data_IF_610460300424
#
_entry.id   IF_610460300424
#
_cell.length_a   1.000
_cell.length_b   1.000
_cell.length_c   1.000
_cell.angle_alpha   90.00
_cell.angle_beta   90.00
_cell.angle_gamma   90.00
#
_symmetry.space_group_name_H-M   'P 1'
#
loop_
_entity.id
_entity.type
_entity.pdbx_description
1 polymer ?
#
# COMPACT_ATOMS: atom_id res chain seq x y z
N UNK A 1 8.72 10.56 12.77
CA UNK A 1 8.14 10.48 11.16
C UNK A 1 7.27 9.80 10.64
N UNK A 2 5.96 9.70 10.04
CA UNK A 2 5.04 9.18 8.83
C UNK A 2 5.70 8.62 7.83
N UNK A 3 5.31 7.25 7.62
CA UNK A 3 6.13 6.48 6.17
C UNK A 3 5.74 7.57 5.11
N UNK A 4 4.33 7.33 4.88
CA UNK A 4 3.63 8.72 3.96
C UNK A 4 3.33 9.47 4.45
N UNK A 5 3.86 10.94 4.52
CA UNK A 5 3.59 12.37 5.46
C UNK A 5 2.93 12.81 4.20
N UNK A 6 2.85 12.60 3.00
CA UNK A 6 1.90 13.10 1.67
C UNK A 6 0.10 13.13 2.52
N UNK A 7 -0.01 11.26 3.16
CA UNK A 7 -1.15 11.09 3.40
C UNK A 7 -2.05 11.87 4.06
N UNK A 8 -3.02 12.59 3.57
CA UNK A 8 -3.89 13.72 4.71
C UNK A 8 -5.59 12.88 4.59
N UNK A 9 -5.89 12.36 5.71
CA UNK A 9 -7.02 11.81 6.40
C UNK A 9 -8.45 12.69 5.99
N UNK A 10 -8.34 13.80 6.54
CA UNK A 10 -9.43 14.83 6.05
C UNK A 10 -9.82 14.94 4.37
N UNK A 11 -8.24 15.08 3.41
CA UNK A 11 -8.61 15.43 2.00
C UNK A 11 -8.79 13.70 1.01
N UNK A 12 -8.16 12.80 2.18
CA UNK A 12 -8.03 11.36 0.97
C UNK A 12 -8.86 10.47 1.45
N UNK A 13 -9.56 10.40 2.65
CA UNK A 13 -10.77 9.61 3.45
C UNK A 13 -12.24 9.96 2.91
N UNK A 14 -13.09 9.22 2.36
CA UNK A 14 -13.93 9.69 1.32
C UNK A 14 -14.72 7.90 1.68
N UNK A 15 -16.05 8.07 1.55
CA UNK A 15 -16.90 7.14 0.82
C UNK A 15 -16.96 6.67 -0.38
N UNK A 16 -15.86 5.35 -0.39
CA UNK A 16 -15.84 4.98 -2.14
C UNK A 16 -16.66 3.70 -2.15
N UNK A 17 -17.44 3.90 -3.45
CA UNK A 17 -17.83 2.46 -3.77
C UNK A 17 -16.98 1.31 -4.47
N UNK A 18 -17.58 0.25 -4.52
CA UNK A 18 -16.57 -0.69 -5.46
C UNK A 18 -16.96 -0.86 -6.69
N UNK A 19 -16.38 -0.42 -7.89
CA UNK A 19 -17.21 -0.52 -9.14
C UNK A 19 -17.05 -1.67 -9.76
N UNK A 20 -18.33 -2.77 -10.13
CA UNK A 20 -18.19 -3.68 -10.11
C UNK A 20 -17.30 -4.63 -11.69
N UNK A 21 -17.12 -3.47 -12.29
CA UNK A 21 -16.51 -3.83 -13.41
C UNK A 21 -15.46 -3.41 -13.88
N UNK A 22 -14.57 -2.71 -12.65
CA UNK A 22 -13.12 -2.98 -12.67
C UNK A 22 -12.47 -3.56 -12.11
N UNK A 23 -10.77 -4.25 -12.53
CA UNK A 23 -9.96 -4.55 -11.85
C UNK A 23 -9.80 -4.28 -10.16
N UNK A 24 -9.93 -5.12 -9.56
CA UNK A 24 -9.34 -5.33 -8.30
C UNK A 24 -8.06 -5.81 -8.01
N UNK A 25 -7.28 -4.89 -7.27
CA UNK A 25 -5.85 -5.45 -6.58
C UNK A 25 -5.90 -5.63 -5.71
N UNK A 26 -4.78 -6.38 -5.09
CA UNK A 26 -4.81 -7.06 -3.83
C UNK A 26 -3.47 -6.42 -3.21
N UNK A 27 -2.60 -5.91 -2.21
CA UNK A 27 -1.63 -6.14 -1.67
C UNK A 27 -1.67 -6.94 -0.66
N UNK A 28 -0.66 -7.95 -0.03
CA UNK A 28 -0.47 -8.87 0.50
C UNK A 28 0.52 -8.72 1.43
N UNK A 29 1.14 -8.57 2.77
CA UNK A 29 1.69 -8.74 3.87
C UNK A 29 1.37 -10.29 4.43
N UNK A 30 2.39 -10.89 4.29
CA UNK A 30 2.43 -12.40 4.57
C UNK A 30 2.86 -12.52 6.08
N UNK A 31 2.66 -13.29 7.10
CA UNK A 31 3.06 -13.53 8.41
C UNK A 31 2.05 -13.69 9.50
N UNK A 32 2.68 -13.47 10.69
CA UNK A 32 0.86 -13.82 11.82
C UNK A 32 0.09 -13.06 11.81
N UNK A 33 0.61 -11.97 11.40
CA UNK A 33 -0.27 -10.91 11.18
C UNK A 33 -0.56 -10.50 9.83
N UNK A 34 -0.97 -11.22 9.01
CA UNK A 34 -1.49 -10.96 7.71
C UNK A 34 -2.45 -10.20 7.16
N UNK A 35 -1.83 -9.11 6.26
CA UNK A 35 -2.86 -7.98 5.83
C UNK A 35 -3.02 -7.88 4.31
N UNK A 36 -4.05 -7.69 4.11
CA UNK A 36 -4.71 -7.18 2.44
C UNK A 36 -5.36 -6.32 2.24
N UNK A 37 -4.80 -5.30 1.43
CA UNK A 37 -5.67 -3.82 1.08
C UNK A 37 -5.78 -3.89 -0.66
N UNK A 38 -6.76 -3.79 -0.58
CA UNK A 38 -7.79 -3.91 -1.96
C UNK A 38 -8.15 -2.58 -2.08
N UNK A 39 -7.41 -2.50 -3.36
CA UNK A 39 -7.53 -1.34 -4.41
C UNK A 39 -8.09 -1.00 -5.62
N UNK A 40 -8.93 -0.70 -6.05
CA UNK A 40 -9.12 -0.25 -7.82
C UNK A 40 -9.10 0.90 -8.39
N UNK A 41 -8.61 0.66 -9.26
CA UNK A 41 -7.83 2.29 -10.26
C UNK A 41 -8.83 2.62 -11.49
N UNK A 42 -9.52 3.55 -10.74
CA UNK A 42 -10.45 4.15 -11.75
C UNK A 42 -10.20 4.50 -13.30
N UNK A 43 -10.74 4.71 -14.18
CA UNK A 43 -10.78 5.40 -15.66
C UNK A 43 -9.82 6.42 -15.72
N UNK A 44 -9.87 7.45 -14.75
CA UNK A 44 -9.26 8.49 -14.77
C UNK A 44 -7.78 8.39 -14.22
N UNK A 45 -7.66 7.19 -13.60
CA UNK A 45 -6.19 7.16 -13.17
C UNK A 45 -6.05 6.97 -11.63
N UNK A 46 -6.97 7.22 -11.00
CA UNK A 46 -7.55 7.64 -9.38
C UNK A 46 -7.03 5.99 -8.51
N UNK A 47 -6.44 5.75 -7.60
CA UNK A 47 -6.76 4.88 -6.99
C UNK A 47 -8.12 5.15 -5.67
N UNK A 48 -8.63 4.05 -5.83
CA UNK A 48 -9.69 3.76 -4.42
C UNK A 48 -9.21 2.63 -3.91
N UNK A 49 -8.79 2.62 -2.42
CA UNK A 49 -8.78 1.75 -1.63
C UNK A 49 -10.31 1.35 -1.02
N UNK A 50 -10.89 0.09 -1.65
CA UNK A 50 -12.34 0.15 -1.17
C UNK A 50 -12.52 -1.00 0.17
N UNK A 51 -11.60 -1.45 0.30
CA UNK A 51 -11.30 -2.93 1.42
C UNK A 51 -10.65 -3.02 2.11
N UNK A 52 -10.29 -3.85 3.41
CA UNK A 52 -8.97 -4.34 3.78
C UNK A 52 -9.42 -5.31 4.64
N UNK A 53 -8.51 -6.26 5.14
CA UNK A 53 -8.88 -7.43 6.03
C UNK A 53 -7.52 -7.97 6.75
N UNK A 54 -7.96 -7.56 7.84
CA UNK A 54 -6.18 -8.00 8.54
C UNK A 54 -6.63 -8.73 9.59
N UNK A 55 -5.89 -9.73 9.91
CA UNK A 55 -5.42 -10.72 10.85
C UNK A 55 -4.58 -10.56 11.85
N UNK A 56 -4.64 -11.64 13.31
CA UNK A 56 -4.14 -11.59 14.02
C UNK A 56 -3.71 -12.73 14.50
N UNK A 57 -2.50 -13.41 14.88
CA UNK A 57 -1.95 -14.49 15.11
C UNK A 57 -2.78 -15.64 13.94
N UNK A 58 -3.09 -15.53 12.96
CA UNK A 58 -3.66 -16.32 12.06
C UNK A 58 -2.40 -16.68 10.97
N UNK A 59 -2.37 -18.17 10.67
CA UNK A 59 -1.63 -18.45 9.64
C UNK A 59 -2.42 -18.27 8.16
N UNK A 60 -1.29 -18.57 7.39
CA UNK A 60 -1.53 -18.11 5.74
C UNK A 60 -2.80 -18.91 5.49
N UNK A 61 -3.31 -19.81 5.81
CA UNK A 61 -4.24 -20.77 4.66
C UNK A 61 -5.03 -20.39 5.69
N UNK A 62 -5.77 -19.55 6.88
CA UNK A 62 -6.38 -19.55 7.35
C UNK A 62 -7.26 -18.29 6.82
N UNK A 63 -6.08 -17.38 6.76
CA UNK A 63 -6.18 -16.16 6.28
C UNK A 63 -6.87 -16.67 4.75
N UNK A 64 -5.91 -17.18 3.78
CA UNK A 64 -6.20 -17.37 2.24
C UNK A 64 -7.86 -17.59 2.17
N UNK A 65 -8.39 -18.39 3.30
CA UNK A 65 -10.07 -19.04 3.05
C UNK A 65 -11.21 -17.49 3.10
N UNK A 66 -10.31 -16.36 4.69
CA UNK A 66 -11.20 -15.48 4.57
C UNK A 66 -11.21 -14.04 3.42
N UNK A 67 -9.72 -14.27 2.75
CA UNK A 67 -9.51 -13.65 1.85
C UNK A 67 -10.40 -13.92 0.55
N UNK A 68 -10.79 -15.22 -0.11
CA UNK A 68 -11.25 -15.86 -1.05
C UNK A 68 -13.02 -15.50 -0.96
N UNK A 69 -13.01 -15.55 0.12
CA UNK A 69 -15.04 -15.24 0.94
C UNK A 69 -15.73 -13.77 0.61
N UNK A 70 -14.19 -12.58 1.08
CA UNK A 70 -14.22 -11.41 0.60
C UNK A 70 -14.32 -11.02 -0.70
N UNK A 71 -13.29 -12.12 -1.63
CA UNK A 71 -13.60 -11.85 -3.14
C UNK A 71 -14.88 -11.93 -3.60
N UNK A 72 -14.98 -13.21 -3.28
CA UNK A 72 -15.99 -14.28 -3.71
C UNK A 72 -17.44 -12.95 -3.32
N UNK A 73 -17.27 -12.47 -2.17
CA UNK A 73 -18.22 -11.64 -2.04
C UNK A 73 -18.92 -9.99 -2.09
N UNK A 74 -17.58 -9.32 -2.46
CA UNK A 74 -17.45 -8.06 -2.75
C UNK A 74 -16.86 -7.81 -4.45
N UNK A 75 -16.19 -8.65 -4.98
CA UNK A 75 -15.60 -8.54 -6.09
C UNK A 75 -16.22 -9.64 -7.21
N UNK A 76 -17.40 -10.45 -7.52
CA UNK A 76 -17.85 -11.55 -8.01
C UNK A 76 -17.20 -11.47 -9.25
N UNK A 77 -17.59 -10.16 -9.94
CA UNK A 77 -17.61 -10.05 -11.14
C UNK A 77 -15.81 -9.34 -12.01
N UNK A 78 -15.23 -8.81 -10.89
CA UNK A 78 -13.78 -7.79 -11.30
C UNK A 78 -12.84 -9.24 -11.34
N UNK A 79 -12.28 -9.13 -12.57
CA UNK A 79 -10.80 -9.75 -12.79
C UNK A 79 -10.11 -9.09 -11.40
N UNK A 80 -9.01 -10.34 -11.10
CA UNK A 80 -8.66 -9.98 -9.07
C UNK A 80 -6.72 -10.27 -9.36
N UNK A 81 -6.43 -8.91 -9.02
CA UNK A 81 -4.91 -9.08 -9.17
C UNK A 81 -4.44 -9.24 -7.83
N UNK A 82 -3.57 -10.12 -7.78
CA UNK A 82 -3.30 -10.18 -6.10
C UNK A 82 -1.40 -9.97 -5.81
N UNK A 83 -0.73 -9.16 -5.44
CA UNK A 83 0.54 -8.89 -5.15
C UNK A 83 0.79 -8.92 -4.03
N UNK A 84 2.01 -9.80 -3.54
CA UNK A 84 2.54 -10.09 -2.27
C UNK A 84 4.28 -9.61 -1.82
N UNK A 85 4.89 -9.33 -1.08
CA UNK A 85 6.01 -9.41 -0.63
C UNK A 85 6.84 -10.42 -1.39
N UNK A 86 8.15 -10.16 -2.02
CA UNK A 86 9.29 -11.16 -3.03
C UNK A 86 9.53 -12.28 -1.70
N UNK A 87 9.56 -11.79 -0.72
CA UNK A 87 10.04 -12.78 0.55
C UNK A 87 8.81 -13.97 0.91
N UNK A 88 7.91 -14.04 0.07
CA UNK A 88 6.91 -15.04 0.04
C UNK A 88 7.42 -16.04 -1.01
N UNK A 89 8.31 -15.69 -1.76
CA UNK A 89 8.78 -16.44 -2.88
C UNK A 89 9.57 -17.51 -2.37
N UNK A 90 10.50 -17.33 -1.19
CA UNK A 90 11.49 -18.05 -0.68
C UNK A 90 10.54 -19.53 0.11
N UNK A 91 11.04 -20.65 -0.18
CA UNK A 91 10.86 -22.05 0.58
C UNK A 91 10.84 -21.86 1.77
N UNK A 92 9.33 -22.18 2.57
CA UNK A 92 9.61 -22.40 3.67
C UNK A 92 10.33 -23.77 4.12
N UNK A 93 11.06 -23.68 5.19
CA UNK A 93 12.23 -25.13 5.45
C UNK A 93 11.46 -26.30 6.16
N UNK A 94 10.41 -26.11 6.31
CA UNK A 94 9.30 -27.19 7.07
C UNK A 94 8.43 -27.77 5.82
N UNK A 95 7.53 -27.05 5.31
CA UNK A 95 6.83 -27.21 3.88
C UNK A 95 7.49 -27.34 2.93
N UNK A 96 8.74 -27.08 2.03
CA UNK A 96 9.37 -26.83 1.20
C UNK A 96 8.63 -26.66 0.00
N UNK A 97 7.54 -25.57 0.11
CA UNK A 97 6.67 -25.11 -0.49
C UNK A 97 6.21 -23.43 -0.39
N UNK A 98 6.42 -22.45 -1.24
CA UNK A 98 6.48 -21.18 -0.99
C UNK A 98 4.88 -20.47 -0.75
N UNK A 99 5.11 -19.20 0.14
CA UNK A 99 3.63 -18.62 0.20
C UNK A 99 3.25 -18.36 -1.13
N UNK A 100 3.57 -18.32 -2.38
CA UNK A 100 2.87 -18.07 -3.42
C UNK A 100 2.59 -19.64 -3.97
N UNK A 101 3.00 -20.67 -4.02
CA UNK A 101 2.51 -21.97 -4.11
C UNK A 101 1.33 -22.10 -3.75
N UNK A 102 1.44 -21.88 -2.12
CA UNK A 102 0.09 -22.29 -1.34
C UNK A 102 -0.55 -21.37 -1.54
N UNK A 103 -0.67 -20.39 -1.51
CA UNK A 103 -2.01 -19.82 -2.08
C UNK A 103 -2.43 -19.81 -3.60
N UNK A 104 -1.49 -20.51 -4.29
CA UNK A 104 -1.91 -20.98 -5.58
C UNK A 104 -2.89 -22.08 -5.77
N UNK A 105 -2.30 -23.05 -4.59
CA UNK A 105 -3.45 -24.26 -4.47
C UNK A 105 -4.57 -24.17 -3.87
N UNK A 106 -4.91 -23.19 -3.17
CA UNK A 106 -6.06 -22.78 -2.95
C UNK A 106 -7.00 -22.33 -3.82
N UNK A 107 -5.95 -22.01 -5.14
CA UNK A 107 -6.98 -20.99 -6.02
C UNK A 107 -6.80 -19.70 -5.99
N UNK A 108 -5.99 -18.93 -5.22
CA UNK A 108 -5.57 -17.45 -5.35
C UNK A 108 -4.11 -17.50 -6.08
N UNK A 109 -4.29 -17.15 -7.49
CA UNK A 109 -2.94 -16.48 -8.17
C UNK A 109 -2.42 -15.23 -7.42
N UNK A 110 -1.64 -15.49 -6.57
CA UNK A 110 -0.77 -14.47 -6.00
C UNK A 110 1.15 -14.65 -6.24
N UNK A 111 1.35 -13.11 -6.92
CA UNK A 111 2.43 -12.65 -7.51
C UNK A 111 3.08 -11.79 -6.76
N UNK A 112 4.89 -12.40 -6.57
CA UNK A 112 5.55 -11.47 -6.28
C UNK A 112 5.44 -9.89 -7.01
N UNK A 113 5.97 -8.97 -6.02
CA UNK A 113 5.83 -7.75 -6.85
C UNK A 113 7.35 -7.31 -7.31
N UNK A 114 7.68 -6.65 -7.91
CA UNK A 114 8.86 -6.57 -8.78
C UNK A 114 10.46 -5.82 -8.10
N UNK A 115 9.47 -5.89 -6.58
CA UNK A 115 11.16 -4.92 -5.53
C UNK A 115 10.44 -5.60 -3.98
N UNK A 116 11.23 -6.14 -3.35
CA UNK A 116 10.91 -5.89 -1.98
C UNK A 116 11.79 -4.63 -1.10
N UNK A 117 12.25 -3.41 -2.54
CA UNK A 117 12.90 -2.73 -1.67
C UNK A 117 11.80 -1.65 -0.97
N UNK A 118 12.45 -1.34 0.21
CA UNK A 118 11.18 -0.30 0.83
C UNK A 118 10.96 1.12 0.58
N UNK A 119 12.34 1.94 0.23
CA UNK A 119 11.30 3.11 -0.49
C UNK A 119 11.52 2.93 -2.55
N UNK A 120 11.44 1.79 -2.63
CA UNK A 120 10.37 1.95 -3.75
C UNK A 120 9.24 1.39 -3.77
N UNK A 121 8.81 0.62 -3.04
CA UNK A 121 7.44 0.46 -2.57
C UNK A 121 7.06 1.56 -1.70
N UNK A 122 8.14 2.21 -0.88
CA UNK A 122 7.32 3.80 -0.17
C UNK A 122 6.69 5.08 -1.15
N UNK A 123 7.78 4.70 -2.24
CA UNK A 123 7.91 5.98 -3.68
C UNK A 123 6.55 5.54 -3.95
N UNK A 124 6.08 4.39 -4.67
CA UNK A 124 5.09 3.69 -5.22
C UNK A 124 3.80 3.89 -4.29
N UNK A 125 3.49 4.12 -3.01
CA UNK A 125 2.35 4.13 -2.27
C UNK A 125 2.30 5.97 -2.27
N UNK A 126 3.65 6.84 -2.49
CA UNK A 126 3.40 8.28 -2.08
C UNK A 126 2.40 8.91 -3.18
N UNK A 127 2.78 7.73 -4.72
CA UNK A 127 2.68 8.28 -6.23
C UNK A 127 1.23 9.33 -6.54
N UNK A 128 0.46 8.14 -6.50
CA UNK A 128 -0.95 8.44 -5.61
C UNK A 128 -1.14 10.04 -5.14
N UNK A 129 -1.14 9.88 -4.01
CA UNK A 129 -1.32 10.61 -3.16
C UNK A 129 -0.48 12.11 -3.50
N UNK A 130 0.45 12.47 -4.11
CA UNK A 130 1.26 13.52 -4.98
C UNK A 130 0.41 14.12 -5.80
N UNK A 131 -0.22 13.25 -6.55
CA UNK A 131 -1.43 14.02 -8.13
C UNK A 131 -2.66 14.32 -7.51
N UNK A 132 -2.73 15.35 -8.30
CA UNK A 132 -4.85 15.41 -8.37
C UNK A 132 -4.80 15.23 -9.54
N UNK A 133 -6.32 14.58 -9.29
CA UNK A 133 -6.69 14.03 -10.57
C UNK A 133 -8.34 14.73 -10.48
N UNK A 134 -8.75 15.78 -11.33
CA UNK A 134 -10.49 16.57 -11.14
C UNK A 134 -10.20 17.21 -9.69
N UNK A 135 -8.95 18.23 -9.68
CA UNK A 135 -9.01 18.72 -8.49
C UNK A 135 -9.14 18.14 -7.33
N UNK A 136 -9.10 16.59 -6.95
CA UNK A 136 -9.40 15.74 -6.13
C UNK A 136 -7.62 14.74 -5.89
N UNK A 137 -7.20 14.55 -4.68
CA UNK A 137 -5.62 13.70 -4.68
C UNK A 137 -6.34 12.38 -5.69
N UNK A 138 -4.87 11.82 -6.01
CA UNK A 138 -4.59 10.73 -7.18
C UNK A 138 -5.19 9.45 -6.02
N UNK A 139 -5.34 9.56 -4.89
CA UNK A 139 -5.54 7.82 -3.68
C UNK A 139 -6.84 8.59 -3.25
N UNK A 140 -8.20 7.82 -3.24
CA UNK A 140 -8.84 7.95 -2.32
C UNK A 140 -9.08 6.74 -1.33
N UNK A 141 -9.56 6.70 -0.12
CA UNK A 141 -9.31 5.84 0.91
C UNK A 141 -10.80 5.41 1.58
N UNK A 142 -11.36 4.28 1.44
CA UNK A 142 -12.03 4.45 2.20
C UNK A 142 -12.60 4.78 3.69
N UNK A 143 -13.75 5.15 4.37
CA UNK A 143 -14.04 5.20 5.37
C UNK A 143 -13.89 4.04 6.31
N UNK A 144 -14.19 2.95 5.84
CA UNK A 144 -14.42 1.78 6.22
C UNK A 144 -12.66 0.83 6.70
N UNK A 145 -12.12 1.55 5.70
CA UNK A 145 -10.57 1.29 5.94
C UNK A 145 -9.80 2.05 7.12
N UNK A 146 -9.98 1.73 8.17
CA UNK A 146 -9.93 2.15 9.52
C UNK A 146 -8.73 1.92 10.06
N UNK A 147 -8.12 0.58 9.67
CA UNK A 147 -6.50 0.33 9.64
C UNK A 147 -5.77 0.84 8.35
N UNK A 148 -5.99 1.01 7.35
CA UNK A 148 -5.33 1.41 6.36
C UNK A 148 -5.36 2.91 7.09
N UNK A 149 -6.20 3.32 6.96
CA UNK A 149 -6.10 5.02 7.25
C UNK A 149 -5.58 5.45 8.29
N UNK A 150 -5.09 4.35 9.41
CA UNK A 150 -4.49 4.55 10.54
C UNK A 150 -2.77 4.46 10.02
N UNK A 151 -2.70 3.66 9.75
CA UNK A 151 -1.08 3.14 9.32
C UNK A 151 -0.57 4.22 8.53
N UNK A 152 -1.37 5.37 7.54
CA UNK A 152 -1.30 6.06 6.31
C UNK A 152 -0.72 7.29 6.97
N UNK A 153 -1.76 7.59 8.18
CA UNK A 153 -1.92 8.80 8.77
C UNK A 153 -0.67 8.62 9.68
N UNK A 154 0.21 8.13 10.20
CA UNK A 154 1.30 8.07 10.95
C UNK A 154 1.86 6.97 11.88
N UNK A 155 0.64 5.67 11.93
CA UNK A 155 0.51 4.66 12.68
C UNK A 155 2.02 3.90 12.24
N UNK A 156 1.96 3.64 10.82
CA UNK A 156 3.38 3.54 10.44
C UNK A 156 4.05 4.56 10.18
N UNK A 157 5.43 4.15 10.83
CA UNK A 157 6.55 5.58 11.25
C UNK A 157 7.83 5.44 11.45
N UNK A 158 8.54 6.21 10.95
CA UNK A 158 10.36 6.23 11.50
C UNK A 158 10.31 6.45 12.95
N UNK A 159 11.17 5.90 13.49
CA UNK A 159 11.21 6.23 14.96
C UNK A 159 12.33 7.11 14.97
N UNK A 160 11.79 7.83 15.95
CA UNK A 160 13.01 9.06 16.25
C UNK A 160 13.83 8.66 17.08
N UNK A 161 15.03 8.95 16.69
CA UNK A 161 16.68 8.42 17.57
C UNK A 161 17.25 10.17 18.36
N UNK A 162 17.20 9.71 19.67
CA UNK A 162 17.70 10.67 20.72
C UNK A 162 19.43 10.93 19.96
N UNK A 163 19.14 12.38 19.89
CA UNK A 163 20.78 12.77 20.09
C UNK A 163 20.95 13.93 20.32
N UNK A 164 22.04 13.74 20.67
CA UNK A 164 22.54 15.40 21.45
C UNK A 164 22.50 16.81 20.44
N UNK A 165 22.15 17.76 21.51
CA UNK A 165 22.36 18.97 20.93
C UNK A 165 21.31 19.25 19.53
N UNK A 166 19.92 18.78 20.12
CA UNK A 166 19.07 19.32 19.35
C UNK A 166 18.38 19.49 18.00
N UNK A 167 19.27 17.98 17.61
CA UNK A 167 19.00 18.04 16.43
C UNK A 167 18.21 16.54 15.99
N UNK A 168 17.17 16.45 15.12
CA UNK A 168 16.16 15.08 15.11
C UNK A 168 16.84 14.13 13.94
N UNK A 169 17.28 12.92 14.86
CA UNK A 169 17.43 11.68 13.74
C UNK A 169 15.88 10.78 13.92
N UNK A 170 15.91 10.65 12.82
CA UNK A 170 15.08 9.45 12.39
C UNK A 170 15.90 7.96 12.14
N UNK A 171 15.34 6.59 12.39
CA UNK A 171 16.07 5.40 12.00
C UNK A 171 15.52 5.04 10.72
N UNK A 172 16.94 4.87 9.80
CA UNK A 172 16.36 4.24 8.67
C UNK A 172 15.53 3.78 7.76
N UNK A 173 15.14 2.58 9.21
CA UNK A 173 13.89 1.87 8.52
C UNK A 173 12.83 2.28 9.52
N UNK A 174 11.57 1.72 9.04
CA UNK A 174 10.33 2.17 9.87
C UNK A 174 10.00 1.48 10.89
N UNK A 175 9.42 1.74 11.33
CA UNK A 175 9.32 1.02 13.22
C UNK A 175 8.34 -0.05 12.79
N UNK A 176 8.28 -1.35 12.84
CA UNK A 176 7.34 -2.59 12.82
C UNK A 176 6.76 -2.93 13.93
N UNK A 177 5.52 -2.54 13.83
CA UNK A 177 4.35 -2.58 14.59
C UNK A 177 3.04 -3.14 14.05
N UNK A 178 1.84 -2.80 15.12
CA UNK A 178 0.38 -3.59 14.27
C UNK A 178 0.02 -2.60 13.01
N UNK A 179 0.41 -1.72 12.98
CA UNK A 179 -0.03 -0.98 11.85
C UNK A 179 1.26 -0.53 10.35
N UNK A 180 2.21 -1.58 10.78
CA UNK A 180 3.05 -2.00 9.60
C UNK A 180 2.90 -2.81 8.59
N UNK A 181 2.27 -3.91 8.87
CA UNK A 181 1.60 -4.80 8.27
C UNK A 181 0.80 -4.41 7.27
N UNK A 182 -0.82 -3.57 7.11
CA UNK A 182 -1.47 -3.29 6.56
C UNK A 182 -0.78 -1.81 6.04
N UNK A 183 0.19 -1.49 6.21
CA UNK A 183 1.07 -0.53 5.67
C UNK A 183 2.02 -0.94 4.77
N UNK A 184 2.69 -2.04 5.11
CA UNK A 184 3.02 -3.17 3.78
C UNK A 184 2.12 -3.64 2.66
N UNK A 185 1.43 -3.94 3.05
CA UNK A 185 0.17 -4.31 1.90
C UNK A 185 -0.25 -3.32 1.27
N UNK A 186 -0.41 -2.13 1.58
CA UNK A 186 -0.95 -1.08 1.01
C UNK A 186 0.59 -0.87 -0.31
N UNK A 187 1.97 -0.98 0.33
CA UNK A 187 2.54 -0.60 -0.77
C UNK A 187 2.66 -1.38 -1.82
N UNK A 188 2.56 -3.06 -1.20
CA UNK A 188 2.77 -3.80 -2.96
C UNK A 188 1.30 -3.82 -3.22
N UNK A 189 0.35 -3.35 -3.00
CA UNK A 189 -0.43 -2.76 -3.86
C UNK A 189 -0.30 -2.32 -5.13
N UNK A 190 0.33 -0.99 -4.54
CA UNK A 190 0.32 0.42 -5.23
C UNK A 190 2.02 -0.66 -6.32
N UNK A 191 3.37 -0.83 -5.52
CA UNK A 191 3.89 -1.42 -6.58
C UNK A 191 3.16 -2.48 -7.44
N UNK A 192 2.44 -3.17 -7.12
CA UNK A 192 1.69 -4.65 -8.06
C UNK A 192 0.91 -3.80 -9.07
N UNK A 193 -0.10 -2.54 -8.61
CA UNK A 193 -0.63 -2.07 -9.21
C UNK A 193 -0.56 -1.04 -10.24
N UNK A 194 1.18 -1.22 -10.45
CA UNK A 194 1.92 -0.37 -11.89
C UNK A 194 2.85 0.98 -11.22
N UNK A 195 2.32 1.80 -9.94
CA UNK A 195 2.60 2.81 -9.86
C UNK A 195 4.26 3.08 -10.10
N UNK A 196 5.05 1.87 -9.42
CA UNK A 196 6.57 2.05 -9.92
C UNK A 196 6.81 2.67 -11.42
N UNK A 197 5.90 1.99 -12.49
CA UNK A 197 6.11 1.90 -13.65
C UNK A 197 6.24 3.40 -14.28
N UNK A 198 6.11 4.56 -13.97
CA UNK A 198 6.44 5.72 -14.27
C UNK A 198 7.57 5.92 -13.64
N UNK A 199 8.10 5.38 -12.79
CA UNK A 199 9.82 5.31 -12.00
C UNK A 199 10.93 5.35 -13.04
N UNK A 200 10.44 4.44 -13.67
CA UNK A 200 11.33 2.83 -14.15
C UNK A 200 11.50 3.42 -15.97
N UNK A 201 10.18 4.19 -16.67
CA UNK A 201 9.98 4.33 -18.04
C UNK A 201 10.90 5.54 -18.25
N UNK A 202 11.87 5.97 -17.64
CA UNK A 202 12.94 6.88 -18.14
C UNK A 202 14.24 7.15 -17.46
N UNK A 203 14.96 5.98 -17.73
CA UNK A 203 16.59 5.88 -17.15
C UNK A 203 17.27 7.25 -18.02
N UNK A 204 16.86 7.89 -18.72
CA UNK A 204 17.66 9.00 -19.36
C UNK A 204 16.80 10.09 -19.34
N UNK A 205 15.44 10.61 -18.46
CA UNK A 205 15.01 11.65 -18.81
C UNK A 205 15.42 12.38 -17.33
N UNK A 206 15.83 13.15 -17.24
CA UNK A 206 16.28 14.60 -16.37
C UNK A 206 14.82 14.92 -16.18
N UNK A 207 14.33 14.19 -15.69
CA UNK A 207 12.49 14.94 -15.24
C UNK A 207 12.64 15.88 -13.74
N UNK A 208 12.99 16.92 -14.40
CA UNK A 208 12.93 18.31 -13.48
C UNK A 208 11.80 18.08 -12.23
N UNK A 209 11.77 17.32 -11.15
CA UNK A 209 10.88 17.67 -10.36
C UNK A 209 11.31 19.20 -9.95
N UNK A 210 9.87 20.30 -10.46
CA UNK A 210 9.81 20.95 -9.80
C UNK A 210 9.12 20.76 -8.33
N UNK A 211 9.93 20.85 -7.29
CA UNK A 211 9.23 21.18 -6.21
C UNK A 211 8.90 22.16 -6.38
N UNK A 212 7.18 22.33 -6.43
CA UNK A 212 6.18 23.63 -6.33
C UNK A 212 5.80 23.57 -4.52
N UNK A 213 7.37 24.68 -4.59
CA UNK A 213 7.38 25.55 -3.42
C UNK A 213 6.48 26.41 -3.28
N UNK A 214 5.28 25.83 -2.16
CA UNK A 214 4.41 27.18 -2.04
C UNK A 214 4.90 28.01 -1.27
N UNK A 215 4.74 29.07 -2.56
CA UNK A 215 5.71 30.94 -1.99
C UNK A 215 4.25 31.11 -1.01
N UNK A 216 4.96 30.79 0.25
CA UNK A 216 4.09 31.74 1.08
C UNK A 216 4.29 33.17 1.39
N UNK A 217 3.82 34.10 0.85
CA UNK A 217 4.27 35.31 1.09
C UNK A 217 2.96 36.52 1.50
N UNK A 218 3.66 35.74 3.38
CA UNK A 218 2.88 36.99 4.31
C UNK A 218 3.65 38.10 4.33
N UNK A 219 3.22 38.91 3.91
CA UNK A 219 3.22 40.45 3.74
C UNK A 219 2.58 40.95 5.25
N UNK A 220 3.31 41.31 5.94
CA UNK A 220 3.10 41.58 6.97
C UNK A 220 2.93 42.99 7.06
N UNK A 221 1.87 43.79 6.92
CA UNK A 221 1.69 45.25 7.54
C UNK A 221 1.29 45.59 9.14
#
# INVERSE_FOLDING_TARGET
KPVWHEFSDSLMSYEVEIEPDLPVHIGLDFGLTPAAVFGQKMRNGRWHVVHELVAFSMGLERFAHHLMADIQQKFPKSEVFIWGDPAGAKRDEIFEVTAFEHLRTLGLRAQPTASNDFMVRREAGAMPMNRLIDGKPGLLVSRDCVRTRKSLAGGYHFKRVAVGAGHERFKDAPNKNEHSHVGDAYGYLMLGGGEHRMLTRNPNGRGQFKQLQAKTEFSVF
#
